data_IF_433476627347
#
_entry.id   IF_433476627347
#
_cell.length_a   1.000
_cell.length_b   1.000
_cell.length_c   1.000
_cell.angle_alpha   90.00
_cell.angle_beta   90.00
_cell.angle_gamma   90.00
#
_symmetry.space_group_name_H-M   'P 1'
#
loop_
_entity.id
_entity.type
_entity.pdbx_description
1 polymer ?
#
# COMPACT_ATOMS: atom_id res chain seq x y z
N UNK A 1 28.00 -14.05 -12.47
CA UNK A 1 26.92 -14.19 -11.76
C UNK A 1 25.94 -15.26 -11.71
N UNK A 2 25.84 -15.98 -10.41
CA UNK A 2 24.65 -17.08 -10.15
C UNK A 2 23.45 -16.73 -10.89
N UNK A 3 23.01 -17.20 -11.82
CA UNK A 3 21.26 -17.20 -11.58
C UNK A 3 20.67 -18.04 -10.35
N UNK A 4 20.40 -16.88 -9.78
CA UNK A 4 19.24 -17.36 -8.52
C UNK A 4 18.05 -18.09 -9.25
N UNK A 5 17.90 -19.56 -9.05
CA UNK A 5 16.46 -20.09 -9.27
C UNK A 5 15.40 -18.62 -8.81
N UNK A 6 14.52 -18.50 -9.87
CA UNK A 6 13.53 -17.88 -9.90
C UNK A 6 12.47 -18.41 -8.80
N UNK A 7 11.61 -17.99 -7.58
CA UNK A 7 10.82 -18.98 -7.03
C UNK A 7 9.81 -18.69 -7.41
N UNK A 8 9.73 -17.53 -7.25
CA UNK A 8 7.71 -16.69 -7.96
C UNK A 8 7.86 -15.10 -8.68
N UNK A 9 7.64 -14.71 -8.77
CA UNK A 9 7.29 -13.51 -10.03
C UNK A 9 6.15 -12.95 -9.30
N UNK A 10 5.75 -11.30 -9.24
CA UNK A 10 4.43 -10.86 -8.88
C UNK A 10 4.78 -8.94 -9.74
N UNK A 11 3.99 -8.69 -10.98
CA UNK A 11 3.46 -7.63 -11.05
C UNK A 11 3.16 -6.87 -10.57
N UNK A 12 3.39 -5.74 -10.02
CA UNK A 12 2.55 -3.97 -9.15
C UNK A 12 2.30 -3.11 -10.70
N UNK A 13 1.61 -2.21 -10.11
CA UNK A 13 0.57 -1.72 -10.80
C UNK A 13 1.83 -0.07 -11.36
N UNK A 14 2.88 0.08 -10.50
CA UNK A 14 3.65 1.16 -10.38
C UNK A 14 4.91 0.73 -11.52
N UNK A 15 4.57 -0.42 -12.33
CA UNK A 15 5.55 -0.91 -13.79
C UNK A 15 6.95 -1.23 -12.92
N UNK A 16 6.43 -2.02 -11.72
CA UNK A 16 7.60 -2.32 -10.74
C UNK A 16 7.43 -3.76 -10.76
N UNK A 17 8.72 -4.77 -10.64
CA UNK A 17 8.11 -6.23 -10.58
C UNK A 17 9.12 -6.56 -9.05
N UNK A 18 7.97 -7.41 -8.42
CA UNK A 18 8.93 -8.48 -7.06
C UNK A 18 8.99 -9.83 -7.32
N UNK A 19 10.52 -9.90 -7.40
CA UNK A 19 10.78 -11.49 -7.79
C UNK A 19 11.68 -12.06 -6.68
N UNK A 20 11.63 -13.04 -6.38
CA UNK A 20 11.44 -13.73 -5.52
C UNK A 20 12.42 -15.16 -5.51
N UNK A 21 13.73 -14.84 -4.89
CA UNK A 21 15.06 -15.73 -5.61
C UNK A 21 15.14 -17.04 -3.96
N UNK A 22 16.08 -17.83 -3.76
CA UNK A 22 16.47 -19.08 -2.82
C UNK A 22 16.80 -17.74 -1.30
N UNK A 23 17.71 -16.42 -2.01
CA UNK A 23 18.35 -15.99 -0.96
C UNK A 23 17.74 -14.62 -0.64
N UNK A 24 16.74 -13.82 -2.16
CA UNK A 24 16.66 -12.13 -1.98
C UNK A 24 15.41 -12.13 -2.44
N UNK A 25 14.84 -11.21 -2.08
CA UNK A 25 13.66 -10.43 -3.04
C UNK A 25 13.81 -9.72 -3.91
N UNK A 26 13.51 -9.36 -4.53
CA UNK A 26 14.37 -8.25 -5.85
C UNK A 26 13.33 -7.45 -6.02
N UNK A 27 13.37 -6.06 -5.63
CA UNK A 27 12.06 -5.24 -6.68
C UNK A 27 13.27 -4.81 -7.96
N UNK A 28 12.58 -4.67 -9.11
CA UNK A 28 13.12 -4.25 -9.62
C UNK A 28 11.45 -3.31 -10.52
N UNK A 29 12.04 -1.72 -10.61
CA UNK A 29 11.00 -0.70 -10.79
C UNK A 29 11.70 0.00 -12.33
N UNK A 30 10.91 -0.10 -13.28
CA UNK A 30 10.75 1.08 -14.29
C UNK A 30 10.32 2.08 -13.96
N UNK A 31 11.59 3.25 -13.97
CA UNK A 31 11.31 4.42 -13.78
C UNK A 31 11.18 5.53 -15.01
N UNK A 32 11.01 4.75 -16.29
CA UNK A 32 11.08 4.90 -18.05
C UNK A 32 11.93 5.86 -17.99
N UNK A 33 12.43 7.14 -18.46
CA UNK A 33 13.12 8.18 -19.23
C UNK A 33 14.43 8.61 -17.73
N UNK A 34 13.74 8.20 -16.43
CA UNK A 34 14.94 8.12 -15.33
C UNK A 34 15.31 6.98 -15.11
N UNK A 35 15.39 6.27 -15.58
CA UNK A 35 16.22 4.67 -15.40
C UNK A 35 15.38 3.89 -14.91
N UNK A 36 16.06 2.89 -14.78
CA UNK A 36 16.09 1.66 -13.34
C UNK A 36 16.49 1.24 -12.31
N UNK A 37 15.61 0.94 -11.15
CA UNK A 37 16.05 0.45 -10.39
C UNK A 37 15.65 -0.68 -9.74
N UNK A 38 17.00 -0.91 -9.45
CA UNK A 38 17.03 -2.32 -8.29
C UNK A 38 17.00 -2.12 -7.03
N UNK A 39 16.12 -3.00 -5.77
CA UNK A 39 16.34 -3.07 -4.45
C UNK A 39 16.40 -4.33 -4.88
N UNK A 40 17.61 -4.93 -3.31
CA UNK A 40 17.84 -6.08 -2.98
C UNK A 40 18.37 -6.42 -1.92
N UNK A 41 17.23 -7.26 -1.34
CA UNK A 41 16.64 -7.47 0.17
C UNK A 41 17.16 -8.88 0.18
N UNK A 42 18.13 -9.26 1.49
CA UNK A 42 18.29 -10.96 1.75
C UNK A 42 16.82 -11.21 2.64
N UNK A 43 16.55 -12.35 2.39
CA UNK A 43 15.09 -12.90 2.86
C UNK A 43 15.51 -13.07 4.14
N UNK A 44 16.47 -12.79 4.83
CA UNK A 44 16.96 -12.91 6.17
C UNK A 44 16.49 -11.83 6.89
N UNK A 45 16.79 -10.44 6.19
CA UNK A 45 16.13 -9.26 6.85
C UNK A 45 14.71 -8.91 6.88
N UNK A 46 14.10 -9.80 6.21
CA UNK A 46 12.48 -9.56 6.08
C UNK A 46 11.87 -9.97 7.35
N UNK A 47 11.06 -8.91 8.19
CA UNK A 47 10.58 -8.70 9.61
C UNK A 47 9.38 -8.82 9.49
N UNK A 48 8.53 -8.64 8.99
CA UNK A 48 7.23 -9.03 8.38
C UNK A 48 6.64 -8.63 6.79
N UNK A 49 5.85 -9.20 6.62
CA UNK A 49 4.93 -9.22 5.42
C UNK A 49 3.34 -8.94 5.68
N UNK A 50 2.99 -7.57 5.08
CA UNK A 50 1.24 -7.81 5.06
C UNK A 50 0.96 -7.21 3.54
N UNK A 51 -0.25 -8.06 3.93
CA UNK A 51 -1.20 -7.87 2.84
C UNK A 51 -2.00 -6.83 3.23
N UNK A 52 -2.35 -5.83 3.17
CA UNK A 52 -3.27 -4.71 3.00
C UNK A 52 -4.30 -4.31 2.32
N UNK A 53 -5.97 -3.73 2.48
CA UNK A 53 -6.03 -3.09 1.67
C UNK A 53 -6.16 -1.78 1.74
N UNK A 54 -6.23 -1.24 0.54
CA UNK A 54 -6.35 0.31 0.64
C UNK A 54 -7.64 1.43 -0.05
N UNK A 55 -8.26 1.80 0.17
CA UNK A 55 -9.15 2.71 -0.05
C UNK A 55 -8.75 3.87 -0.77
N UNK A 56 -9.07 4.28 -1.80
CA UNK A 56 -8.67 5.83 -2.41
C UNK A 56 -9.80 6.68 -1.47
N UNK A 57 -8.66 7.97 -0.24
CA UNK A 57 -8.83 8.59 0.10
C UNK A 57 -9.69 9.52 -1.10
N UNK A 58 -9.09 9.78 -2.23
CA UNK A 58 -9.36 10.74 -3.32
C UNK A 58 -10.74 10.91 -3.49
N UNK A 59 -11.40 9.75 -3.87
CA UNK A 59 -12.57 9.28 -3.70
C UNK A 59 -13.54 10.28 -2.66
N UNK A 60 -13.50 9.85 -1.51
CA UNK A 60 -13.62 10.21 -0.86
C UNK A 60 -13.78 12.05 -0.41
N UNK A 61 -12.80 12.61 -0.83
CA UNK A 61 -12.83 13.90 -0.80
C UNK A 61 -13.62 14.35 -1.65
N UNK A 62 -13.33 13.80 -3.13
CA UNK A 62 -13.91 14.24 -4.25
C UNK A 62 -15.67 14.47 -4.35
N UNK A 63 -16.32 12.69 -3.37
CA UNK A 63 -17.51 12.90 -2.87
C UNK A 63 -18.25 13.40 -2.07
N UNK A 64 -17.24 14.19 -1.21
CA UNK A 64 -17.49 14.54 -0.12
C UNK A 64 -17.93 16.13 -0.93
N UNK A 65 -16.74 16.86 -1.71
CA UNK A 65 -16.81 18.27 -2.34
C UNK A 65 -18.43 18.26 -2.97
N UNK A 66 -18.62 17.20 -3.92
CA UNK A 66 -19.97 16.90 -4.80
C UNK A 66 -21.02 17.29 -3.91
N UNK A 67 -21.15 16.74 -2.83
CA UNK A 67 -22.35 16.32 -2.28
C UNK A 67 -22.70 17.68 -0.74
N UNK A 68 -21.26 18.40 -1.02
CA UNK A 68 -21.36 19.74 -0.29
C UNK A 68 -21.56 21.02 -1.03
N UNK A 69 -21.23 20.85 -2.28
CA UNK A 69 -21.51 22.02 -3.29
C UNK A 69 -22.98 21.61 -3.56
N UNK A 70 -23.21 20.46 -3.85
CA UNK A 70 -25.30 20.32 -4.03
C UNK A 70 -25.72 20.78 -2.76
N UNK A 71 -25.76 20.35 -1.76
CA UNK A 71 -26.38 21.18 -0.24
C UNK A 71 -26.41 22.16 -0.45
N UNK A 72 -25.52 23.14 -0.75
CA UNK A 72 -25.25 24.36 -0.66
C UNK A 72 -26.22 24.99 -1.95
N UNK A 73 -26.17 24.73 -2.88
CA UNK A 73 -27.57 24.97 -4.08
C UNK A 73 -28.77 24.76 -3.63
N UNK A 74 -29.26 23.44 -3.19
CA UNK A 74 -30.33 23.27 -2.80
C UNK A 74 -30.92 24.19 -1.43
N UNK A 75 -30.14 24.36 -1.00
CA UNK A 75 -30.27 25.48 0.45
C UNK A 75 -30.67 26.96 0.08
N UNK A 76 -29.73 27.47 -0.67
CA UNK A 76 -29.76 28.38 -1.82
C UNK A 76 -31.11 28.42 -2.24
N UNK A 77 -31.22 27.79 -3.23
CA UNK A 77 -32.56 27.48 -3.99
C UNK A 77 -33.62 27.64 -2.97
N UNK A 78 -33.56 26.79 -1.93
CA UNK A 78 -35.06 27.20 -1.02
C UNK A 78 -35.29 28.31 -0.27
N UNK A 79 -33.85 28.74 0.13
CA UNK A 79 -34.18 30.03 0.92
C UNK A 79 -34.13 31.61 0.15
N UNK A 80 -33.34 31.19 -0.94
CA UNK A 80 -33.50 32.94 -1.69
C UNK A 80 -34.70 32.69 -3.43
N UNK A 81 -35.17 31.55 -3.35
CA UNK A 81 -36.43 31.23 -4.99
C UNK A 81 -35.31 31.88 -5.57
N UNK A 82 -35.96 32.25 -6.83
CA UNK A 82 -35.39 33.15 -8.25
C UNK A 82 -34.37 33.72 -7.94
N UNK A 83 -34.46 34.65 -7.18
CA UNK A 83 -33.27 35.22 -6.83
C UNK A 83 -31.79 34.61 -6.70
N UNK A 84 -31.92 33.32 -6.46
CA UNK A 84 -30.58 32.70 -6.69
C UNK A 84 -29.74 32.44 -7.98
N UNK A 85 -30.84 32.63 -9.16
CA UNK A 85 -30.39 31.87 -10.03
C UNK A 85 -30.01 33.18 -10.73
N UNK A 86 -30.52 34.92 -10.76
CA UNK A 86 -30.08 35.98 -10.70
C UNK A 86 -28.73 36.39 -10.76
N UNK A 87 -28.43 35.84 -9.10
CA UNK A 87 -27.41 36.17 -8.55
C UNK A 87 -26.05 35.37 -9.14
N UNK A 88 -26.47 34.26 -9.70
CA UNK A 88 -25.32 33.29 -9.65
C UNK A 88 -25.34 32.94 -11.93
N UNK A 89 -26.13 34.47 -12.32
CA UNK A 89 -26.44 34.36 -13.65
C UNK A 89 -26.60 33.15 -14.47
N UNK A 90 -27.44 32.40 -13.90
CA UNK A 90 -28.10 30.98 -14.52
C UNK A 90 -29.42 30.37 -14.41
N UNK A 91 -29.94 29.86 -15.40
CA UNK A 91 -31.35 29.75 -15.57
C UNK A 91 -31.58 28.55 -14.28
N UNK A 92 -33.14 28.86 -14.33
CA UNK A 92 -33.89 27.36 -13.23
C UNK A 92 -33.44 26.72 -13.41
N UNK A 93 -33.62 26.27 -14.37
CA UNK A 93 -33.18 24.68 -15.06
C UNK A 93 -32.30 24.59 -14.73
N UNK A 94 -31.05 25.39 -15.67
CA UNK A 94 -29.30 25.13 -15.24
C UNK A 94 -29.21 24.97 -14.02
N UNK A 95 -29.44 25.59 -12.68
CA UNK A 95 -29.38 25.56 -11.55
C UNK A 95 -29.61 23.68 -11.10
N UNK A 96 -31.10 23.81 -11.50
CA UNK A 96 -31.33 22.27 -10.68
C UNK A 96 -30.49 21.10 -11.67
N UNK A 97 -30.54 21.21 -12.84
CA UNK A 97 -29.37 19.90 -13.62
C UNK A 97 -27.72 19.62 -12.80
N UNK A 98 -27.47 21.35 -12.79
CA UNK A 98 -26.45 21.08 -11.87
C UNK A 98 -26.30 20.70 -10.44
N UNK A 99 -27.50 20.86 -9.96
CA UNK A 99 -27.62 20.21 -8.35
C UNK A 99 -28.08 18.71 -8.66
N UNK A 100 -28.68 18.22 -9.04
CA UNK A 100 -29.03 16.87 -9.08
C UNK A 100 -27.68 16.23 -10.02
N UNK A 101 -27.59 16.81 -10.78
CA UNK A 101 -26.06 16.14 -11.31
C UNK A 101 -24.59 16.13 -10.67
N UNK A 102 -24.60 17.00 -9.55
CA UNK A 102 -23.57 17.07 -8.39
C UNK A 102 -24.05 15.83 -7.78
N UNK A 103 -25.70 15.51 -7.23
CA UNK A 103 -25.70 14.73 -6.22
C UNK A 103 -25.64 13.44 -6.67
N UNK A 104 -25.96 13.40 -7.73
CA UNK A 104 -26.15 11.68 -8.41
C UNK A 104 -24.00 11.27 -8.60
N UNK A 105 -23.63 12.64 -8.68
CA UNK A 105 -22.13 12.04 -8.91
C UNK A 105 -21.64 11.92 -7.75
N UNK A 106 -21.87 12.94 -6.70
CA UNK A 106 -21.52 12.26 -5.33
C UNK A 106 -21.48 11.05 -5.04
N UNK A 107 -22.74 10.91 -4.84
CA UNK A 107 -23.76 9.29 -4.73
C UNK A 107 -22.12 8.19 -5.87
N UNK A 108 -22.10 8.35 -7.08
CA UNK A 108 -21.55 7.53 -7.50
C UNK A 108 -19.82 7.66 -7.37
N UNK A 109 -19.56 9.06 -6.79
CA UNK A 109 -18.26 8.54 -6.49
C UNK A 109 -18.15 7.96 -5.22
N UNK A 110 -19.06 8.18 -4.03
CA UNK A 110 -19.24 7.20 -2.96
C UNK A 110 -19.08 6.01 -3.55
N UNK A 111 -20.22 5.24 -4.37
CA UNK A 111 -20.11 4.21 -4.49
C UNK A 111 -18.65 3.28 -4.84
N UNK A 112 -18.04 4.19 -5.84
CA UNK A 112 -16.96 3.75 -6.56
C UNK A 112 -15.85 3.85 -5.24
N UNK A 113 -15.81 4.37 -4.17
CA UNK A 113 -15.02 4.12 -3.15
C UNK A 113 -15.05 2.62 -2.61
N UNK A 114 -16.35 2.53 -2.15
CA UNK A 114 -16.88 1.27 -1.76
C UNK A 114 -16.27 0.46 -2.44
N UNK A 115 -16.76 0.14 -3.85
CA UNK A 115 -16.43 -1.00 -4.28
C UNK A 115 -14.36 -1.00 -4.86
N UNK A 116 -14.42 0.02 -5.15
CA UNK A 116 -12.48 0.19 -5.61
C UNK A 116 -11.32 0.28 -4.37
N UNK A 117 -11.58 -1.21 -3.96
CA UNK A 117 -10.77 -1.81 -3.09
C UNK A 117 -8.91 -2.17 -4.02
N UNK A 118 -8.40 -1.49 -3.41
CA UNK A 118 -6.81 -2.38 -3.91
C UNK A 118 -6.03 -2.66 -2.97
N UNK A 119 -5.57 -4.20 -3.61
CA UNK A 119 -4.40 -4.36 -2.99
C UNK A 119 -3.35 -3.88 -2.73
N UNK A 120 -2.66 -3.95 -1.42
CA UNK A 120 -1.18 -3.55 -1.27
C UNK A 120 -0.76 -4.78 -0.81
N UNK A 121 0.60 -4.94 -1.02
CA UNK A 121 1.71 -5.69 -0.55
C UNK A 121 3.00 -4.89 0.20
N UNK A 122 3.31 -5.32 1.34
CA UNK A 122 4.48 -4.47 1.99
C UNK A 122 4.99 -5.34 2.71
N UNK A 123 6.52 -5.62 2.00
CA UNK A 123 7.70 -6.45 2.79
C UNK A 123 8.30 -5.15 3.18
N UNK A 124 8.26 -5.75 5.24
CA UNK A 124 9.15 -4.56 5.99
C UNK A 124 10.27 -5.12 5.97
N UNK A 125 11.38 -4.33 6.23
CA UNK A 125 12.63 -5.12 6.85
C UNK A 125 13.15 -3.43 7.32
N UNK A 126 14.57 -4.24 8.01
CA UNK A 126 14.68 -2.75 9.24
C UNK A 126 15.14 -1.49 8.16
N UNK A 127 15.39 -1.27 7.35
CA UNK A 127 16.64 -0.44 6.39
C UNK A 127 15.36 0.00 5.57
N UNK A 128 13.82 -0.58 4.71
CA UNK A 128 13.71 -0.61 3.24
C UNK A 128 12.17 -1.19 3.33
N UNK A 129 11.41 -0.29 3.14
CA UNK A 129 10.00 -1.49 2.83
C UNK A 129 9.80 -1.53 1.14
N UNK A 130 9.82 -2.61 1.13
CA UNK A 130 9.34 -3.10 -0.64
C UNK A 130 7.95 -3.35 -0.64
N UNK A 131 7.05 -3.12 -1.87
CA UNK A 131 5.44 -3.56 -2.06
C UNK A 131 5.09 -2.63 -2.73
N UNK A 132 3.88 -2.71 -3.41
CA UNK A 132 3.19 -2.18 -3.94
C UNK A 132 1.62 -2.72 -4.52
N UNK A 133 0.58 -2.11 -5.48
CA UNK A 133 -0.26 -2.46 -5.48
C UNK A 133 0.01 -3.43 -6.93
N UNK A 134 -0.54 -4.98 -6.20
CA UNK A 134 -0.66 -6.10 -7.41
C UNK A 134 -1.27 -5.61 -8.48
N UNK A 135 -1.33 -6.27 -9.44
CA UNK A 135 -1.96 -6.28 -10.77
C UNK A 135 -3.12 -7.31 -10.15
N UNK A 136 -2.87 -8.56 -10.20
CA UNK A 136 -3.89 -9.83 -9.77
C UNK A 136 -4.15 -9.76 -8.05
N UNK A 137 -5.35 -10.20 -7.59
CA UNK A 137 -5.34 -10.64 -5.83
C UNK A 137 -4.61 -11.92 -5.76
N UNK A 138 -5.33 -12.25 -6.69
CA UNK A 138 -4.87 -14.23 -6.66
C UNK A 138 -3.32 -14.51 -6.69
N UNK A 139 -2.46 -13.82 -7.21
CA UNK A 139 -1.29 -13.75 -7.93
C UNK A 139 -0.37 -13.49 -6.20
N UNK A 140 -0.73 -12.19 -5.67
CA UNK A 140 -0.36 -11.42 -4.86
C UNK A 140 -0.77 -12.53 -3.29
N UNK A 141 -2.03 -13.01 -3.61
CA UNK A 141 -1.79 -14.48 -2.15
C UNK A 141 -1.03 -15.38 -2.63
N UNK A 142 -1.08 -15.65 -3.86
CA UNK A 142 0.17 -17.45 -4.09
C UNK A 142 1.63 -16.72 -4.31
N UNK A 143 1.72 -15.67 -4.03
CA UNK A 143 3.46 -15.05 -3.98
C UNK A 143 3.72 -14.93 -2.62
N UNK A 144 2.76 -14.28 -1.77
CA UNK A 144 2.71 -14.36 0.05
C UNK A 144 2.92 -15.65 0.56
N UNK A 145 2.19 -16.33 -0.08
CA UNK A 145 1.89 -17.82 0.55
C UNK A 145 3.28 -18.71 0.21
N UNK A 146 3.61 -18.57 -1.13
CA UNK A 146 4.97 -18.48 -0.76
C UNK A 146 6.28 -18.28 -0.25
N UNK A 147 6.29 -16.96 -0.15
CA UNK A 147 7.32 -16.05 0.34
C UNK A 147 7.14 -16.82 2.36
N UNK A 148 6.06 -16.96 2.40
CA UNK A 148 5.93 -17.71 3.62
C UNK A 148 6.87 -19.04 4.16
N UNK A 149 6.11 -19.49 3.21
CA UNK A 149 6.61 -20.88 3.43
C UNK A 149 8.06 -21.21 3.29
N UNK A 150 8.63 -20.17 1.96
CA UNK A 150 10.00 -20.43 2.03
C UNK A 150 10.84 -19.79 3.47
N UNK A 151 10.07 -18.35 3.86
CA UNK A 151 10.81 -18.22 5.34
C UNK A 151 10.60 -19.00 6.11
N UNK A 152 9.72 -20.19 6.59
CA UNK A 152 9.25 -20.89 7.45
C UNK A 152 10.69 -22.02 7.21
N UNK A 153 10.84 -22.18 6.22
CA UNK A 153 11.98 -23.22 5.34
C UNK A 153 13.40 -23.42 5.94
N UNK A 154 13.98 -21.40 5.99
CA UNK A 154 14.87 -21.71 6.32
C UNK A 154 15.36 -21.55 7.39
N UNK A 155 16.24 -22.57 7.88
CA UNK A 155 17.20 -22.90 9.29
C UNK A 155 17.29 -21.90 9.87
N UNK A 156 16.53 -21.79 11.01
CA UNK A 156 16.90 -20.78 11.93
C UNK A 156 17.97 -21.15 12.48
N UNK A 157 18.96 -19.98 11.94
CA UNK A 157 20.54 -19.75 12.17
C UNK A 157 20.37 -19.23 13.53
N UNK A 158 20.55 -20.58 14.11
CA UNK A 158 20.85 -20.21 16.18
C UNK A 158 22.04 -19.34 16.19
N UNK A 159 22.10 -18.36 16.32
CA UNK A 159 23.11 -17.24 16.61
C UNK A 159 24.21 -18.42 17.30
N UNK A 160 25.31 -18.89 17.20
CA UNK A 160 26.13 -19.85 17.55
C UNK A 160 26.97 -18.93 18.65
N UNK A 161 27.18 -17.72 18.06
CA UNK A 161 27.39 -16.87 19.20
C UNK A 161 27.34 -16.31 20.81
N UNK A 162 25.16 -17.02 20.48
CA UNK A 162 24.87 -16.70 22.08
C UNK A 162 24.93 -17.93 23.01
N UNK A 163 25.22 -19.14 22.14
CA UNK A 163 25.45 -20.09 22.56
C UNK A 163 27.03 -20.24 23.00
N UNK A 164 27.66 -19.86 22.44
CA UNK A 164 29.05 -20.04 23.42
C UNK A 164 29.33 -18.61 24.27
N UNK A 165 28.81 -17.78 23.88
CA UNK A 165 28.24 -17.00 25.41
C UNK A 165 28.07 -17.46 26.43
N UNK A 166 26.80 -18.28 26.36
CA UNK A 166 25.89 -18.69 27.47
C UNK A 166 26.79 -19.62 28.21
N UNK A 167 27.78 -20.72 27.05
CA UNK A 167 28.58 -21.90 27.79
C UNK A 167 30.11 -21.22 27.95
N UNK A 168 30.28 -19.86 28.05
CA UNK A 168 31.51 -19.65 28.69
C UNK A 168 31.60 -19.62 30.15
N UNK A 169 32.55 -20.17 31.22
CA UNK A 169 32.13 -20.22 32.36
C UNK A 169 32.77 -19.20 32.71
N UNK A 170 31.72 -18.29 33.87
CA UNK A 170 31.69 -17.09 34.34
C UNK A 170 33.42 -17.26 35.02
N UNK A 171 34.40 -16.30 34.71
CA UNK A 171 35.38 -16.69 35.37
C UNK A 171 35.38 -15.92 36.71
N UNK A 172 35.82 -17.10 37.92
CA UNK A 172 35.83 -16.66 39.46
C UNK A 172 35.93 -15.25 39.59
N UNK A 173 35.23 -14.32 40.28
CA UNK A 173 35.73 -12.71 40.50
C UNK A 173 36.93 -12.90 41.75
N UNK A 174 37.65 -12.36 41.16
CA UNK A 174 38.51 -12.16 42.43
C UNK A 174 38.26 -10.74 43.30
N UNK A 175 38.25 -11.40 44.39
CA UNK A 175 38.11 -10.53 45.52
C UNK A 175 39.33 -9.81 45.85
N UNK A 176 39.49 -8.53 44.97
CA UNK A 176 41.10 -7.86 45.82
C UNK A 176 40.34 -6.86 46.91
N UNK A 177 40.04 -7.42 48.06
CA UNK A 177 40.45 -6.74 49.48
C UNK A 177 41.55 -7.42 50.66
N UNK A 178 42.64 -6.28 50.25
CA UNK A 178 43.60 -6.18 51.11
C UNK A 178 43.24 -4.45 51.24
#
# INVERSE_FOLDING_TARGET
MSEGVELGWLSLTDKSDLVLTRLHVLQHQDRGIFGESHTIIPRQAITSIQLSWRRSQALIFLGTIFLVISVILIVGSIVRGPAWGEALKLSSSAISFIQYGLLLGGIVVYMLFWFAKRNEIRIFTPTATLGGIPIGYEEADKFCALLVSELENQPRVTNKREIEEASTPKAPEHDWRL
#
